data_IF_555415001512
#
_entry.id   IF_555415001512
#
_cell.length_a   1.000
_cell.length_b   1.000
_cell.length_c   1.000
_cell.angle_alpha   90.00
_cell.angle_beta   90.00
_cell.angle_gamma   90.00
#
_symmetry.space_group_name_H-M   'P 1'
#
loop_
_entity.id
_entity.type
_entity.pdbx_description
1 polymer ?
#
# COMPACT_ATOMS: atom_id res chain seq x y z
N UNK A 1 -21.15 14.35 -10.67
CA UNK A 1 -20.63 13.51 -11.21
C UNK A 1 -19.33 14.19 -11.03
N UNK A 2 -18.32 13.16 -10.22
CA UNK A 2 -16.47 13.13 -10.49
C UNK A 2 -16.41 14.16 -12.16
N UNK A 3 -15.15 14.29 -12.27
CA UNK A 3 -14.67 14.87 -13.23
C UNK A 3 -13.52 13.80 -14.16
N UNK A 4 -12.80 13.24 -13.54
CA UNK A 4 -12.10 12.45 -13.27
C UNK A 4 -12.65 10.78 -13.19
N UNK A 5 -12.02 9.95 -13.94
CA UNK A 5 -12.08 8.13 -13.82
C UNK A 5 -10.74 7.71 -13.49
N UNK A 6 -10.43 7.13 -12.06
CA UNK A 6 -9.28 6.83 -11.61
C UNK A 6 -9.29 4.94 -12.07
N UNK A 7 -8.80 4.33 -12.67
CA UNK A 7 -8.74 3.18 -12.96
C UNK A 7 -7.87 2.66 -11.62
N UNK A 8 -8.21 0.86 -12.00
CA UNK A 8 -7.82 0.16 -11.18
C UNK A 8 -6.02 -0.19 -11.41
N UNK A 9 -5.22 -0.19 -10.36
CA UNK A 9 -3.61 0.04 -10.72
C UNK A 9 -3.68 -1.76 -11.18
N UNK A 10 -2.79 -1.67 -12.41
CA UNK A 10 -2.99 -3.09 -12.92
C UNK A 10 -1.13 -4.01 -12.63
N UNK A 11 -1.26 -4.64 -12.35
CA UNK A 11 0.50 -5.31 -12.28
C UNK A 11 0.85 -5.61 -13.49
N UNK A 12 2.53 -5.48 -13.70
CA UNK A 12 3.02 -5.20 -14.65
C UNK A 12 4.35 -5.91 -14.55
N UNK A 13 4.94 -7.33 -15.03
CA UNK A 13 4.42 -8.35 -15.01
C UNK A 13 3.28 -9.13 -14.03
N UNK A 14 2.99 -9.91 -14.06
CA UNK A 14 1.86 -10.54 -12.94
C UNK A 14 2.55 -10.21 -11.82
N UNK A 15 1.45 -10.67 -11.18
CA UNK A 15 1.66 -10.56 -9.64
C UNK A 15 2.38 -11.49 -8.93
N UNK A 16 3.66 -11.58 -8.20
CA UNK A 16 4.47 -12.13 -7.65
C UNK A 16 3.82 -12.23 -5.84
N UNK A 17 3.71 -12.87 -4.94
CA UNK A 17 3.14 -12.85 -4.11
C UNK A 17 4.55 -13.61 -3.36
N UNK A 18 4.96 -13.17 -1.90
CA UNK A 18 5.47 -13.57 -1.21
C UNK A 18 4.91 -14.26 0.48
N UNK A 19 5.27 -14.68 1.21
CA UNK A 19 4.56 -15.05 2.48
C UNK A 19 6.01 -13.81 3.40
N UNK A 20 5.22 -13.62 4.61
CA UNK A 20 5.85 -12.62 5.30
C UNK A 20 5.65 -13.12 6.90
N UNK A 21 5.79 -12.66 8.38
CA UNK A 21 5.39 -12.77 9.16
C UNK A 21 5.53 -11.91 10.04
N UNK A 22 4.31 -11.72 10.62
CA UNK A 22 3.99 -10.15 12.07
C UNK A 22 4.13 -11.00 12.99
N UNK A 23 5.02 -10.28 13.81
CA UNK A 23 4.99 -11.10 15.53
C UNK A 23 4.31 -9.48 16.49
N UNK A 24 3.21 -10.21 16.61
CA UNK A 24 2.83 -9.33 17.95
C UNK A 24 3.08 -9.88 19.14
N UNK A 25 4.07 -8.69 19.70
CA UNK A 25 4.64 -8.85 20.78
C UNK A 25 3.26 -8.21 22.46
N UNK A 26 2.30 -7.51 21.95
CA UNK A 26 1.26 -7.43 23.26
C UNK A 26 0.18 -7.52 22.94
N UNK A 27 -0.41 -9.07 22.10
CA UNK A 27 -1.33 -9.67 22.18
C UNK A 27 -2.23 -9.86 23.58
N UNK A 28 -1.69 -9.68 24.68
CA UNK A 28 -2.57 -9.67 25.82
C UNK A 28 -3.23 -8.64 26.34
N UNK A 29 -2.56 -7.36 25.86
CA UNK A 29 -2.56 -5.92 26.77
C UNK A 29 -3.54 -5.51 25.33
N UNK A 30 -4.02 -5.99 24.10
CA UNK A 30 -5.18 -5.41 23.06
C UNK A 30 -6.02 -6.62 23.32
N UNK A 31 -6.08 -7.56 24.18
CA UNK A 31 -7.51 -8.48 24.03
C UNK A 31 -7.93 -7.99 25.18
N UNK A 32 -7.43 -7.31 26.36
CA UNK A 32 -7.83 -7.50 27.66
C UNK A 32 -8.88 -6.14 28.04
N UNK A 33 -10.09 -5.99 27.33
CA UNK A 33 -11.74 -5.16 27.83
C UNK A 33 -10.99 -4.33 28.54
N UNK A 34 -11.54 -4.01 29.60
CA UNK A 34 -11.52 -2.63 30.92
C UNK A 34 -10.55 -2.56 31.54
N UNK A 35 -9.61 -4.02 31.60
CA UNK A 35 -8.90 -3.98 33.19
C UNK A 35 -7.61 -4.95 32.09
N UNK A 36 -6.96 -4.65 31.13
CA UNK A 36 -5.72 -5.44 30.40
C UNK A 36 -4.71 -5.26 31.28
N UNK A 37 -3.99 -6.32 31.07
CA UNK A 37 -2.52 -6.61 31.88
C UNK A 37 -1.43 -5.51 31.33
N UNK A 38 -0.95 -5.41 32.43
CA UNK A 38 0.02 -3.93 31.49
C UNK A 38 1.03 -4.12 30.50
N UNK A 39 1.24 -3.36 29.60
CA UNK A 39 2.50 -3.66 28.43
C UNK A 39 3.49 -4.01 28.77
N UNK A 40 3.69 -4.95 28.40
CA UNK A 40 5.55 -5.91 28.97
C UNK A 40 6.30 -6.58 27.67
N UNK A 41 7.06 -6.58 28.16
CA UNK A 41 8.08 -7.18 26.69
C UNK A 41 8.34 -8.57 27.07
N UNK A 42 7.75 -9.00 28.03
CA UNK A 42 7.99 -10.84 28.60
C UNK A 42 7.03 -11.63 27.60
N UNK A 43 6.19 -11.33 26.48
CA UNK A 43 5.25 -11.99 26.44
C UNK A 43 6.17 -12.71 25.15
N UNK A 44 5.93 -13.50 24.78
CA UNK A 44 6.76 -14.29 23.64
C UNK A 44 5.80 -13.83 22.58
N UNK A 45 6.69 -13.59 21.33
CA UNK A 45 5.65 -13.09 20.09
C UNK A 45 5.15 -14.07 19.52
N UNK A 46 4.25 -13.61 18.66
CA UNK A 46 2.98 -14.83 18.13
C UNK A 46 2.98 -14.76 16.58
N UNK A 47 3.81 -15.33 15.78
CA UNK A 47 4.27 -15.10 14.66
C UNK A 47 2.64 -15.63 13.42
N UNK A 48 2.50 -14.21 12.85
CA UNK A 48 1.01 -14.56 12.10
C UNK A 48 1.84 -14.12 10.74
N UNK A 49 1.78 -15.49 10.32
CA UNK A 49 1.88 -15.88 8.39
C UNK A 49 1.02 -14.74 7.69
N UNK A 50 1.31 -14.11 6.98
CA UNK A 50 0.44 -13.65 5.89
C UNK A 50 0.98 -13.27 4.32
N UNK A 51 0.49 -13.02 3.42
CA UNK A 51 1.13 -13.03 1.75
C UNK A 51 0.92 -11.33 1.36
N UNK A 52 2.36 -11.11 1.50
CA UNK A 52 2.36 -9.89 0.59
C UNK A 52 3.04 -9.71 -0.72
N UNK A 53 2.95 -8.95 -1.39
CA UNK A 53 3.53 -8.71 -2.86
C UNK A 53 4.72 -8.71 -2.67
N UNK A 54 5.50 -9.09 -3.55
CA UNK A 54 7.26 -9.30 -3.65
C UNK A 54 7.44 -7.89 -3.94
N UNK A 55 8.25 -8.00 -3.24
CA UNK A 55 10.14 -6.47 -3.72
C UNK A 55 9.76 -5.83 -4.99
N UNK A 56 9.92 -4.76 -5.38
CA UNK A 56 10.08 -4.44 -6.68
C UNK A 56 8.60 -5.36 -7.80
N UNK A 57 7.63 -5.08 -7.47
CA UNK A 57 6.35 -5.46 -7.79
C UNK A 57 6.05 -4.13 -8.49
N UNK A 58 5.93 -3.87 -10.05
CA UNK A 58 5.93 -2.63 -10.75
C UNK A 58 4.35 -2.81 -11.15
N UNK A 59 3.23 -1.69 -11.34
CA UNK A 59 2.01 -1.38 -11.22
C UNK A 59 1.99 0.04 -12.20
N UNK A 60 1.05 -0.45 -13.14
CA UNK A 60 0.32 0.53 -13.96
C UNK A 60 -0.90 1.48 -13.57
N UNK A 61 -0.93 2.77 -13.36
CA UNK A 61 -1.50 3.88 -12.64
C UNK A 61 -1.86 4.76 -13.71
N UNK A 62 -3.58 4.40 -13.66
CA UNK A 62 -4.18 5.44 -15.06
C UNK A 62 -5.36 6.49 -14.27
N UNK A 63 -4.91 7.49 -14.79
CA UNK A 63 -6.33 8.40 -14.73
C UNK A 63 -6.67 9.19 -15.84
N UNK A 64 -8.06 9.04 -16.38
CA UNK A 64 -9.06 9.69 -17.41
C UNK A 64 -9.71 10.91 -17.30
N UNK A 65 -9.10 11.60 -17.97
CA UNK A 65 -10.27 12.63 -17.80
C UNK A 65 -11.80 12.40 -18.68
N UNK A 66 -12.91 12.67 -17.67
CA UNK A 66 -14.39 12.06 -18.02
C UNK A 66 -15.10 12.76 -19.62
N UNK A 67 -14.40 14.01 -19.32
CA UNK A 67 -14.49 14.93 -20.65
C UNK A 67 -13.47 15.16 -21.61
N UNK A 68 -13.08 16.51 -22.46
CA UNK A 68 -12.10 16.75 -23.09
C UNK A 68 -11.52 18.26 -22.14
N UNK A 69 -12.33 18.86 -21.94
CA UNK A 69 -12.31 20.02 -20.87
C UNK A 69 -11.64 19.91 -19.59
N UNK A 70 -11.34 18.12 -19.35
CA UNK A 70 -10.92 17.99 -17.61
C UNK A 70 -9.31 17.55 -18.35
N UNK A 71 -8.95 17.19 -19.46
CA UNK A 71 -7.74 17.18 -19.72
C UNK A 71 -6.97 18.09 -19.15
N UNK A 72 -6.90 18.89 -18.66
CA UNK A 72 -5.53 20.14 -17.89
C UNK A 72 -5.34 19.87 -16.85
N UNK A 73 -6.15 19.01 -16.05
CA UNK A 73 -5.68 18.37 -14.82
C UNK A 73 -4.74 17.74 -14.54
N UNK A 74 -4.68 17.23 -15.47
CA UNK A 74 -4.39 15.34 -15.82
C UNK A 74 -2.58 15.31 -14.54
N UNK A 75 -1.98 16.27 -15.30
CA UNK A 75 -0.33 15.88 -15.10
C UNK A 75 -0.36 16.55 -13.76
N UNK A 76 -1.32 17.46 -13.34
CA UNK A 76 -0.89 18.04 -11.74
C UNK A 76 -2.03 16.63 -10.46
N UNK A 77 -3.16 15.70 -10.51
CA UNK A 77 -3.19 15.02 -10.12
C UNK A 77 -2.40 13.78 -10.43
N UNK A 78 -2.14 13.59 -11.70
CA UNK A 78 -0.69 12.45 -11.32
C UNK A 78 0.51 12.89 -10.72
N UNK A 79 1.13 13.67 -10.45
CA UNK A 79 2.13 14.55 -9.65
C UNK A 79 1.39 14.22 -7.97
N UNK A 80 0.26 14.74 -7.50
CA UNK A 80 -0.42 13.92 -6.37
C UNK A 80 -0.65 12.98 -6.21
N UNK A 81 -0.54 12.12 -7.20
CA UNK A 81 -0.72 10.54 -6.92
C UNK A 81 0.11 9.81 -6.49
N UNK A 82 1.16 10.42 -7.31
CA UNK A 82 2.74 10.13 -7.22
C UNK A 82 3.13 10.27 -5.88
N UNK A 83 3.15 11.21 -5.34
CA UNK A 83 3.38 12.01 -3.80
C UNK A 83 2.61 11.08 -3.17
N UNK A 84 1.49 10.83 -3.26
CA UNK A 84 0.76 9.99 -1.92
C UNK A 84 0.80 8.80 -1.91
N UNK A 85 1.22 8.11 -3.26
CA UNK A 85 1.32 6.38 -3.42
C UNK A 85 3.08 6.34 -2.40
N UNK A 86 3.64 7.51 -2.53
CA UNK A 86 4.95 7.25 -2.24
C UNK A 86 5.46 8.00 -0.29
N UNK A 87 4.14 9.22 -0.05
CA UNK A 87 3.85 9.37 1.18
C UNK A 87 3.07 8.47 1.93
N UNK A 88 1.62 8.23 1.73
CA UNK A 88 0.83 7.27 2.49
C UNK A 88 1.14 5.93 2.28
N UNK A 89 0.83 5.65 0.82
CA UNK A 89 1.08 4.63 0.72
C UNK A 89 -0.19 3.58 0.03
N UNK A 90 -0.92 2.72 -0.70
CA UNK A 90 -2.04 1.77 -0.38
C UNK A 90 -1.81 0.39 -0.28
N UNK A 91 -2.96 0.30 -0.02
CA UNK A 91 -3.17 -1.47 0.78
C UNK A 91 -3.15 -0.87 2.29
N UNK A 92 -3.24 -2.64 2.55
CA UNK A 92 -3.56 -2.58 3.98
C UNK A 92 -1.83 -2.29 4.45
N UNK A 93 -1.71 -2.53 6.39
CA UNK A 93 -0.17 -2.03 7.08
C UNK A 93 0.53 -0.58 6.55
N UNK A 94 0.39 -0.23 6.18
CA UNK A 94 0.82 1.37 5.61
C UNK A 94 1.68 2.09 6.56
N UNK A 95 1.18 1.76 7.87
CA UNK A 95 1.50 2.69 9.03
C UNK A 95 2.63 1.83 9.35
N UNK A 96 3.16 0.41 9.21
CA UNK A 96 4.37 -0.34 9.25
C UNK A 96 4.80 -0.65 8.02
N UNK A 97 4.92 0.23 7.22
CA UNK A 97 6.17 0.46 5.95
C UNK A 97 5.58 -0.07 4.75
N UNK A 98 4.36 -1.27 4.82
CA UNK A 98 3.94 -2.11 3.47
C UNK A 98 2.95 -1.08 2.69
N UNK A 99 3.34 -1.43 1.26
CA UNK A 99 2.55 -0.82 0.34
C UNK A 99 2.72 0.67 -0.25
N UNK A 100 3.98 1.04 -0.12
CA UNK A 100 4.81 2.08 -0.39
C UNK A 100 5.56 1.95 -1.81
N UNK A 101 5.11 2.66 -2.60
CA UNK A 101 5.23 2.93 -4.64
C UNK A 101 6.34 4.26 -4.35
N UNK A 102 7.47 4.10 -5.38
CA UNK A 102 8.09 4.71 -6.19
C UNK A 102 7.85 4.35 -7.90
N UNK A 103 7.80 6.18 -8.50
CA UNK A 103 7.82 6.17 -9.44
C UNK A 103 8.85 5.41 -10.14
N UNK A 104 8.72 4.47 -11.14
CA UNK A 104 9.76 3.91 -12.36
C UNK A 104 9.86 4.87 -13.07
N UNK A 105 11.38 4.48 -13.71
CA UNK A 105 11.59 5.59 -15.01
C UNK A 105 11.29 4.49 -16.33
N UNK A 106 10.45 3.84 -16.21
CA UNK A 106 9.82 3.32 -17.67
C UNK A 106 10.98 2.06 -17.98
N UNK A 107 11.92 1.94 -17.57
CA UNK A 107 13.24 1.62 -17.78
C UNK A 107 13.06 -0.30 -17.01
N UNK A 108 11.89 -0.55 -16.82
CA UNK A 108 11.70 -1.54 -16.19
C UNK A 108 11.26 -3.11 -16.91
N UNK A 109 11.72 -3.68 -17.58
CA UNK A 109 11.89 -5.06 -18.14
C UNK A 109 13.19 -4.80 -19.70
N UNK A 110 13.89 -5.44 -19.06
CA UNK A 110 14.88 -5.70 -19.63
C UNK A 110 15.30 -7.50 -19.15
#
# INVERSE_FOLDING_TARGET
AGRLIVLDALPVPEVKLVRDVMARHYGPYYAGGDDPPAPGDWYSPIPIPFLTLAQDQVFDFAILPRRPQDRGILDEVMAQLAAALDWIGAGAKTAVGYGRFTRTDGKGAS
#
